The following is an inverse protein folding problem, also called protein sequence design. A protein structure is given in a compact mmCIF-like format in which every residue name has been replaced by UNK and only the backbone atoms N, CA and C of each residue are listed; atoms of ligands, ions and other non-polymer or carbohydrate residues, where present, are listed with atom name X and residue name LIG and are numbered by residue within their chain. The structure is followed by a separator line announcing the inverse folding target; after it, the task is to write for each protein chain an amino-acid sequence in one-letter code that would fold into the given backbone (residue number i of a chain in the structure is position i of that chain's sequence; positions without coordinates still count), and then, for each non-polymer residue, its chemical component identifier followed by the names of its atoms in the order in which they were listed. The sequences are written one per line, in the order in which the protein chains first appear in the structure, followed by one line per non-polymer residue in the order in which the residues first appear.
data_IF_639199375641
#
_entry.id   IF_639199375641
#
_cell.length_a   1.000
_cell.length_b   1.000
_cell.length_c   1.000
_cell.angle_alpha   90.00
_cell.angle_beta   90.00
_cell.angle_gamma   90.00
#
_symmetry.space_group_name_H-M   'P 1'
#
loop_
_entity.id
_entity.type
_entity.pdbx_description
1 polymer ?
#
# COMPACT_ATOMS: atom_id res chain seq x y z
N UNK A 1 19.21 26.81 2.04
CA UNK A 1 18.86 25.31 1.92
C UNK A 1 17.66 25.08 1.65
N UNK A 2 17.41 24.20 0.16
CA UNK A 2 15.90 24.15 -0.30
C UNK A 2 15.28 23.14 0.83
N UNK A 3 13.87 23.73 0.75
CA UNK A 3 13.09 22.87 1.75
C UNK A 3 12.76 21.50 0.57
N UNK A 4 13.20 20.56 0.60
CA UNK A 4 13.24 19.59 0.22
C UNK A 4 11.73 19.29 0.86
N UNK A 5 10.61 19.15 -0.47
CA UNK A 5 9.00 19.05 -0.81
C UNK A 5 9.13 17.70 0.42
N UNK A 6 8.97 17.17 1.17
CA UNK A 6 9.04 15.50 1.30
C UNK A 6 7.72 15.27 1.22
N UNK A 7 8.07 14.79 -0.37
CA UNK A 7 7.21 13.97 -0.78
C UNK A 7 6.62 12.73 -0.02
N UNK A 8 5.51 12.66 0.77
CA UNK A 8 4.79 11.87 1.62
C UNK A 8 3.99 10.85 0.99
N UNK A 9 3.89 9.44 0.54
CA UNK A 9 3.26 8.67 0.10
C UNK A 9 2.03 8.14 1.22
N UNK A 10 1.17 7.75 0.76
CA UNK A 10 0.37 6.45 0.98
C UNK A 10 0.06 5.85 0.35
N UNK A 11 -0.11 4.36 0.54
CA UNK A 11 -1.44 3.70 0.13
C UNK A 11 -2.28 3.27 0.26
N UNK A 12 -3.74 4.27 -0.32
CA UNK A 12 -5.15 4.16 0.19
C UNK A 12 -6.26 3.88 -0.91
N UNK A 13 -7.16 3.58 -0.36
CA UNK A 13 -8.48 3.47 -0.93
C UNK A 13 -9.61 4.49 -1.09
N UNK A 14 -10.22 4.77 -2.09
CA UNK A 14 -11.20 6.35 -2.51
C UNK A 14 -11.89 6.07 -3.24
N UNK A 15 -13.22 6.57 -2.92
CA UNK A 15 -14.31 6.32 -4.32
C UNK A 15 -13.97 7.03 -5.70
N UNK A 16 -14.37 6.07 -6.97
CA UNK A 16 -13.87 6.59 -8.45
C UNK A 16 -14.03 7.55 -8.68
N UNK A 17 -15.62 8.41 -8.26
CA UNK A 17 -16.25 9.44 -8.77
C UNK A 17 -16.67 10.35 -7.15
N UNK A 18 -15.38 10.94 -6.54
CA UNK A 18 -15.75 11.74 -5.49
C UNK A 18 -14.32 12.72 -5.85
N UNK A 19 -14.92 13.67 -6.07
CA UNK A 19 -13.86 14.92 -6.08
C UNK A 19 -13.14 15.44 -5.12
N UNK A 20 -13.44 15.14 -4.14
CA UNK A 20 -12.90 15.67 -2.33
C UNK A 20 -12.07 14.22 -2.25
N UNK A 21 -11.66 13.40 -2.89
CA UNK A 21 -10.83 12.27 -3.04
C UNK A 21 -10.60 11.63 -1.58
N UNK A 22 -12.38 11.57 -0.90
CA UNK A 22 -12.28 10.94 0.64
C UNK A 22 -11.50 9.56 0.86
N UNK A 23 -10.31 9.35 1.57
CA UNK A 23 -9.90 8.29 1.91
C UNK A 23 -10.95 7.81 2.65
N UNK A 24 -11.06 6.33 2.68
CA UNK A 24 -11.60 5.68 3.36
C UNK A 24 -10.84 4.27 4.04
N UNK A 25 -9.78 4.08 3.39
CA UNK A 25 -9.07 3.32 4.05
C UNK A 25 -7.47 3.54 3.52
N UNK A 26 -6.53 3.04 4.41
CA UNK A 26 -4.96 4.01 4.34
C UNK A 26 -4.12 2.62 5.31
N UNK A 27 -2.98 2.14 4.20
CA UNK A 27 -2.24 0.56 4.34
C UNK A 27 -1.34 1.44 5.76
N UNK A 28 -0.55 2.65 5.38
CA UNK A 28 0.92 3.01 5.92
C UNK A 28 0.44 4.25 6.93
N UNK A 29 -0.90 4.26 7.64
CA UNK A 29 -1.28 5.38 8.25
C UNK A 29 -0.12 6.03 8.82
N UNK A 30 0.87 5.20 9.51
CA UNK A 30 1.69 6.05 10.32
C UNK A 30 3.13 5.71 9.59
N UNK A 31 3.48 5.58 8.84
CA UNK A 31 4.67 5.03 8.24
C UNK A 31 4.73 5.95 6.72
N UNK A 32 4.50 6.93 6.41
CA UNK A 32 5.01 7.87 4.98
C UNK A 32 5.72 6.92 4.47
N UNK A 33 5.70 6.76 3.18
CA UNK A 33 7.06 6.50 2.07
C UNK A 33 7.51 7.98 1.61
N UNK A 34 8.61 7.59 1.47
CA UNK A 34 9.14 8.73 1.05
C UNK A 34 9.78 8.81 -0.46
N UNK A 35 10.20 10.26 -0.83
CA UNK A 35 11.09 10.03 -2.65
C UNK A 35 10.29 9.37 -3.30
N UNK A 36 8.96 9.17 -3.89
CA UNK A 36 8.23 8.61 -4.42
C UNK A 36 8.85 7.01 -4.60
N UNK A 37 9.25 6.47 -3.60
CA UNK A 37 10.08 5.20 -4.09
C UNK A 37 9.28 3.78 -3.71
N UNK A 38 7.81 4.11 -3.50
CA UNK A 38 6.46 3.26 -2.97
C UNK A 38 6.47 2.26 -3.56
N UNK A 39 6.41 0.71 -3.78
CA UNK A 39 5.87 -0.43 -4.30
C UNK A 39 5.11 -1.12 -3.69
N UNK A 40 3.78 -2.11 -3.96
CA UNK A 40 2.86 -2.71 -3.13
C UNK A 40 3.09 -3.97 -4.24
N UNK A 41 3.57 -4.78 -3.73
CA UNK A 41 4.38 -5.73 -4.20
C UNK A 41 3.74 -7.84 -3.12
N UNK A 42 3.70 -8.57 -3.81
CA UNK A 42 3.45 -10.17 -2.98
C UNK A 42 5.34 -10.11 -2.73
N UNK A 43 5.87 -10.60 -1.60
CA UNK A 43 7.10 -10.84 -1.44
C UNK A 43 7.35 -12.26 -1.71
N UNK A 44 9.12 -12.60 -1.94
CA UNK A 44 9.31 -13.92 -2.10
C UNK A 44 8.65 -15.00 -1.09
N UNK A 45 8.06 -14.80 0.07
CA UNK A 45 7.78 -15.62 0.79
C UNK A 45 5.32 -15.43 0.65
N UNK A 46 5.31 -14.80 -0.18
CA UNK A 46 4.13 -14.99 -0.84
C UNK A 46 3.23 -13.76 0.34
N UNK A 47 3.60 -13.14 1.09
CA UNK A 47 3.17 -11.73 1.70
C UNK A 47 2.60 -10.60 0.86
N UNK A 48 1.56 -9.96 1.15
CA UNK A 48 1.32 -8.93 0.52
C UNK A 48 2.24 -7.38 1.76
N UNK A 49 3.13 -7.06 0.72
CA UNK A 49 4.01 -5.95 1.25
C UNK A 49 3.96 -4.63 0.67
N UNK A 50 4.36 -3.47 1.47
CA UNK A 50 4.79 -1.96 0.59
C UNK A 50 6.37 -2.02 1.32
N UNK A 51 6.79 -2.10 0.07
CA UNK A 51 8.16 -1.45 -0.03
C UNK A 51 8.79 -0.23 -0.72
N UNK A 52 9.98 0.76 0.40
CA UNK A 52 9.90 2.15 -0.24
C UNK A 52 11.83 1.84 -0.25
N UNK A 53 12.32 2.48 -1.25
CA UNK A 53 13.92 2.27 -1.53
C UNK A 53 14.20 1.27 -1.16
N UNK A 54 13.79 -0.25 -2.06
CA UNK A 54 14.18 -1.67 -1.56
C UNK A 54 13.51 -2.45 -0.13
N UNK A 55 13.49 -1.39 0.54
CA UNK A 55 12.91 -2.30 2.05
C UNK A 55 11.46 -2.41 2.45
N UNK A 56 11.16 -3.58 2.77
CA UNK A 56 9.43 -3.91 3.84
C UNK A 56 9.40 -2.62 4.86
N UNK A 57 8.60 -1.49 4.65
CA UNK A 57 8.00 -0.74 5.46
C UNK A 57 6.76 -1.17 6.01
N UNK A 58 5.86 -1.52 5.47
CA UNK A 58 4.79 -2.42 6.06
C UNK A 58 4.35 -4.08 5.24
N UNK A 59 4.07 -4.58 6.13
CA UNK A 59 3.34 -5.86 5.69
C UNK A 59 1.84 -5.74 6.12
N UNK A 60 0.69 -5.79 4.84
CA UNK A 60 -0.02 -5.65 4.68
C UNK A 60 -1.09 -7.01 4.92
N UNK A 61 -1.01 -8.01 4.73
CA UNK A 61 -0.88 -9.45 4.73
C UNK A 61 -0.78 -9.86 6.02
N UNK A 62 -1.51 -11.23 6.69
CA UNK A 62 -1.05 -11.89 8.00
C UNK A 62 -1.35 -13.28 7.68
N UNK A 63 -0.74 -13.38 6.68
CA UNK A 63 -0.59 -14.53 6.37
C UNK A 63 0.45 -14.35 4.96
N UNK A 64 1.34 -15.86 4.72
CA UNK A 64 1.78 -16.18 3.58
C UNK A 64 1.64 -17.11 2.98
N UNK A 65 1.03 -17.14 1.68
CA UNK A 65 1.43 -18.37 0.62
C UNK A 65 2.29 -17.87 -0.49
N UNK A 66 2.39 -18.98 -1.33
CA UNK A 66 3.84 -18.39 -2.80
C UNK A 66 2.45 -18.33 -3.64
N UNK A 67 1.65 -18.98 -3.60
CA UNK A 67 0.22 -18.72 -4.94
C UNK A 67 -0.64 -17.52 -4.51
N UNK A 68 -0.53 -16.73 -3.45
CA UNK A 68 -1.08 -15.81 -3.09
C UNK A 68 -1.39 -14.90 -4.25
N UNK A 69 -2.36 -14.45 -4.30
CA UNK A 69 -2.85 -13.01 -4.68
C UNK A 69 -3.50 -12.16 -4.22
N UNK A 70 -3.56 -10.58 -4.03
CA UNK A 70 -3.77 -9.65 -3.97
C UNK A 70 -5.13 -8.82 -4.57
N UNK A 71 -6.60 -8.94 -4.14
CA UNK A 71 -7.48 -8.25 -5.23
C UNK A 71 -8.68 -7.90 -4.45
N UNK A 72 -8.26 -6.49 -5.14
CA UNK A 72 -9.74 -5.02 -4.96
C UNK A 72 -11.13 -5.45 -5.04
N UNK A 73 -11.91 -5.95 -4.27
CA UNK A 73 -13.24 -6.58 -4.76
C UNK A 73 -14.16 -5.28 -5.23
N UNK A 74 -15.20 -5.76 -5.76
CA UNK A 74 -16.53 -4.69 -5.88
C UNK A 74 -16.70 -4.16 -4.87
N UNK A 75 -17.14 -4.54 -3.76
CA UNK A 75 -17.49 -3.80 -2.34
C UNK A 75 -16.37 -2.96 -1.84
N UNK A 76 -15.27 -2.88 -2.10
CA UNK A 76 -14.33 -2.11 -1.71
C UNK A 76 -13.07 -3.12 -0.61
N UNK A 77 -13.31 -4.17 -0.71
CA UNK A 77 -12.52 -4.90 0.21
C UNK A 77 -11.15 -5.54 -0.66
N UNK A 78 -9.91 -5.04 -0.08
CA UNK A 78 -8.62 -5.41 -0.43
C UNK A 78 -8.06 -6.76 0.25
N UNK A 79 -8.26 -7.75 -0.72
CA UNK A 79 -8.03 -9.30 0.40
C UNK A 79 -6.58 -9.70 -0.75
N UNK A 80 -5.88 -9.89 0.63
CA UNK A 80 -4.98 -10.99 0.34
C UNK A 80 -5.57 -12.51 0.48
N UNK A 81 -5.87 -13.05 -1.12
CA UNK A 81 -6.56 -14.74 -1.42
C UNK A 81 -4.84 -15.29 -1.17
N UNK A 82 -5.24 -16.61 -0.55
CA UNK A 82 -3.76 -17.60 -0.33
C UNK A 82 -4.48 -19.04 -1.10
#
# INVERSE_FOLDING_TARGET
MGIEATNYSYLGIWYTKDDQSRRVWVANPNTPIKNNSGVLRMDTAGRLVITAGGTTIVVVSDKSDANAAATLEDNGNFVAKF
#
